data_IF_278691554431
#
_entry.id   IF_278691554431
#
_cell.length_a   1.000
_cell.length_b   1.000
_cell.length_c   1.000
_cell.angle_alpha   90.00
_cell.angle_beta   90.00
_cell.angle_gamma   90.00
#
_symmetry.space_group_name_H-M   'P 1'
#
loop_
_entity.id
_entity.type
_entity.pdbx_description
1 polymer ?
#
# COMPACT_ATOMS: atom_id res chain seq x y z
N UNK A 1 21.91 13.28 47.48
CA UNK A 1 23.42 12.90 46.06
C UNK A 1 22.73 11.55 45.30
N UNK A 2 22.99 12.59 43.83
CA UNK A 2 22.22 11.18 42.79
C UNK A 2 23.36 10.38 43.04
N UNK A 3 23.09 8.89 42.65
CA UNK A 3 23.65 7.73 42.93
C UNK A 3 24.23 7.88 41.20
N UNK A 4 25.99 8.11 41.25
CA UNK A 4 26.57 7.61 39.86
C UNK A 4 25.93 6.27 39.69
N UNK A 5 25.79 6.53 37.97
CA UNK A 5 25.52 5.57 37.68
C UNK A 5 26.77 4.63 37.31
N UNK A 6 27.43 3.02 37.59
CA UNK A 6 27.90 2.56 37.53
C UNK A 6 28.50 2.56 36.18
N UNK A 7 29.69 2.22 35.61
CA UNK A 7 29.60 2.30 34.07
C UNK A 7 29.24 1.05 33.27
N UNK A 8 28.03 1.53 32.48
CA UNK A 8 27.01 0.61 31.54
C UNK A 8 28.96 0.08 31.04
N UNK A 9 28.20 -1.59 31.12
CA UNK A 9 29.70 -2.24 30.61
C UNK A 9 29.97 -1.77 29.05
N UNK A 10 31.25 -1.96 28.96
CA UNK A 10 31.56 -1.80 27.01
C UNK A 10 30.86 -2.65 26.53
N UNK A 11 30.81 -3.75 26.88
CA UNK A 11 29.72 -5.03 26.14
C UNK A 11 28.39 -4.38 25.93
N UNK A 12 27.49 -4.04 26.99
CA UNK A 12 26.49 -3.32 27.29
C UNK A 12 26.16 -1.87 25.89
N UNK A 13 26.72 -1.12 25.92
CA UNK A 13 27.41 -0.28 25.30
C UNK A 13 27.67 -0.41 23.39
N UNK A 14 27.95 -1.84 23.22
CA UNK A 14 28.37 -2.18 22.08
C UNK A 14 27.35 -2.87 21.67
N UNK A 15 26.67 -4.04 22.28
CA UNK A 15 25.02 -4.79 21.77
C UNK A 15 24.20 -3.62 21.95
N UNK A 16 24.37 -2.15 22.43
CA UNK A 16 23.28 -0.98 22.02
C UNK A 16 23.57 -0.74 21.12
N UNK A 17 24.46 -0.19 20.23
CA UNK A 17 25.09 0.20 19.32
C UNK A 17 24.19 -0.45 18.16
N UNK A 18 24.96 -1.71 18.02
CA UNK A 18 24.30 -2.63 16.84
C UNK A 18 22.94 -3.11 17.05
N UNK A 19 22.26 -2.96 17.98
CA UNK A 19 20.43 -2.89 17.87
C UNK A 19 20.16 -1.39 17.30
N UNK A 20 20.67 -0.80 17.45
CA UNK A 20 20.36 0.47 16.82
C UNK A 20 20.76 0.60 15.88
N UNK A 21 22.06 0.39 15.12
CA UNK A 21 22.52 0.05 13.46
C UNK A 21 22.10 -0.80 12.75
N UNK A 22 21.03 -1.91 12.88
CA UNK A 22 20.21 -3.11 12.80
C UNK A 22 18.75 -2.49 12.29
N UNK A 23 18.19 -2.04 13.60
CA UNK A 23 16.88 -1.19 13.19
C UNK A 23 17.01 -0.14 11.76
N UNK A 24 18.17 1.12 12.16
CA UNK A 24 18.63 2.12 11.16
C UNK A 24 18.62 1.76 9.82
N UNK A 25 18.98 0.59 10.05
CA UNK A 25 19.36 -0.40 8.29
C UNK A 25 18.06 -0.65 7.70
N UNK A 26 17.44 -1.85 8.75
CA UNK A 26 16.09 -2.00 8.56
C UNK A 26 15.01 -0.96 8.08
N UNK A 27 14.73 0.24 8.75
CA UNK A 27 14.24 1.00 8.47
C UNK A 27 14.79 2.06 7.20
N UNK A 28 15.79 2.31 6.79
CA UNK A 28 16.23 2.45 5.35
C UNK A 28 16.16 1.64 4.24
N UNK A 29 15.94 0.32 4.40
CA UNK A 29 15.62 -0.88 3.48
C UNK A 29 14.06 -0.45 2.74
N UNK A 30 12.95 -0.34 4.26
CA UNK A 30 11.95 0.00 3.78
C UNK A 30 11.56 1.40 3.08
N UNK A 31 12.15 2.77 3.78
CA UNK A 31 12.26 3.88 2.99
C UNK A 31 12.34 3.94 1.82
N UNK A 32 13.66 3.04 0.93
CA UNK A 32 14.38 3.03 -0.28
C UNK A 32 13.38 1.94 -1.21
N UNK A 33 12.27 1.61 -0.55
CA UNK A 33 12.28 -0.04 -1.05
C UNK A 33 13.11 -1.19 -1.55
N UNK A 34 13.94 -1.54 -0.79
CA UNK A 34 14.84 -2.60 -0.82
C UNK A 34 14.26 -3.73 -0.05
N UNK A 35 12.90 -3.93 -0.10
CA UNK A 35 12.59 -5.07 1.02
C UNK A 35 11.52 -5.57 -0.20
N UNK A 36 10.71 -6.87 -0.11
CA UNK A 36 9.83 -7.64 -1.52
C UNK A 36 8.86 -7.48 -0.58
N UNK A 37 8.67 -7.98 1.22
CA UNK A 37 7.81 -8.77 1.41
C UNK A 37 8.23 -8.58 3.01
N UNK A 38 7.08 -8.73 3.92
CA UNK A 38 7.28 -9.16 5.47
C UNK A 38 6.63 -10.36 6.00
N UNK A 39 7.71 -11.06 6.90
CA UNK A 39 6.50 -11.85 7.43
C UNK A 39 6.06 -11.41 9.21
N UNK A 40 5.05 -11.35 9.02
CA UNK A 40 4.25 -10.96 9.89
C UNK A 40 3.42 -12.34 10.71
N UNK A 41 3.86 -11.81 12.49
CA UNK A 41 3.16 -13.32 13.19
C UNK A 41 1.77 -12.37 13.77
N UNK A 42 0.76 -13.62 13.93
CA UNK A 42 -0.34 -13.40 14.48
C UNK A 42 -0.55 -14.45 15.31
N UNK A 43 -1.85 -14.25 16.15
CA UNK A 43 -2.55 -15.14 17.16
C UNK A 43 -2.65 -16.89 16.02
N UNK A 44 -3.13 -16.65 14.84
CA UNK A 44 -3.19 -17.44 13.96
C UNK A 44 -2.48 -17.93 13.44
N UNK A 45 -0.41 -17.46 13.45
CA UNK A 45 0.12 -17.82 13.18
C UNK A 45 1.31 -17.35 12.13
N UNK A 46 1.69 -17.48 11.34
CA UNK A 46 2.53 -16.44 10.29
C UNK A 46 2.40 -16.51 8.76
N UNK A 47 2.41 -15.21 8.87
CA UNK A 47 1.76 -14.88 7.58
C UNK A 47 3.11 -13.53 6.50
N UNK A 48 3.03 -13.83 5.19
CA UNK A 48 4.05 -13.28 4.64
C UNK A 48 3.54 -12.48 3.74
N UNK A 49 3.70 -11.47 3.59
CA UNK A 49 2.86 -9.87 3.11
C UNK A 49 3.94 -9.40 2.09
N UNK A 50 3.49 -9.30 0.93
CA UNK A 50 4.25 -8.82 -0.08
C UNK A 50 3.95 -6.86 -0.23
N UNK A 51 4.85 -6.51 -0.20
CA UNK A 51 5.19 -4.75 -0.62
C UNK A 51 4.34 -4.28 -2.05
N UNK A 52 4.81 -5.20 -3.16
CA UNK A 52 4.34 -5.29 -4.26
C UNK A 52 3.34 -6.52 -4.65
N UNK A 53 2.03 -6.28 -4.13
CA UNK A 53 1.45 -6.87 -5.22
C UNK A 53 1.23 -6.87 -6.60
N UNK A 54 0.92 -7.38 -7.28
CA UNK A 54 1.20 -7.09 -9.06
C UNK A 54 0.44 -6.29 -9.31
N UNK A 55 -0.72 -6.16 -8.63
CA UNK A 55 -2.30 -5.44 -8.72
C UNK A 55 -1.68 -3.94 -8.75
N UNK A 56 -0.38 -3.61 -8.35
CA UNK A 56 -0.39 -1.77 -8.22
C UNK A 56 0.62 -1.15 -9.39
N UNK A 57 1.15 -2.38 -10.17
CA UNK A 57 1.68 -1.24 -11.39
C UNK A 57 0.44 -1.74 -11.91
N UNK A 58 -0.06 -2.24 -12.27
CA UNK A 58 -1.50 -2.83 -13.45
C UNK A 58 -2.16 -1.41 -12.76
N UNK A 59 -2.78 -1.36 -11.66
CA UNK A 59 -3.71 0.20 -11.03
C UNK A 59 -3.05 1.13 -11.66
N UNK A 60 -1.79 1.67 -11.30
CA UNK A 60 -1.20 2.71 -11.65
C UNK A 60 -0.96 2.88 -12.84
N UNK A 61 -0.26 1.99 -13.75
CA UNK A 61 -0.95 2.15 -15.15
C UNK A 61 -2.66 2.48 -15.62
N UNK A 62 -3.49 1.93 -15.02
CA UNK A 62 -5.24 2.24 -15.25
C UNK A 62 -5.29 3.44 -15.26
N UNK A 63 -5.25 4.18 -13.70
CA UNK A 63 -5.30 5.62 -13.47
C UNK A 63 -4.97 6.33 -14.21
N UNK A 64 -3.56 5.91 -14.42
CA UNK A 64 -2.87 7.34 -15.45
C UNK A 64 -3.67 7.44 -16.54
N UNK A 65 -4.14 6.46 -17.34
CA UNK A 65 -4.62 6.76 -18.33
C UNK A 65 -5.15 7.81 -18.69
N UNK A 66 -5.04 8.31 -19.80
CA UNK A 66 -5.69 9.36 -20.52
C UNK A 66 -7.37 9.13 -21.37
N UNK A 67 -6.79 7.69 -21.86
CA UNK A 67 -8.94 7.17 -21.95
C UNK A 67 -9.48 6.73 -20.51
N UNK A 68 -11.01 6.97 -21.00
CA UNK A 68 -11.37 6.38 -19.56
C UNK A 68 -11.67 4.60 -19.74
N UNK A 69 -11.66 4.67 -18.46
CA UNK A 69 -11.32 2.69 -18.80
C UNK A 69 -12.67 2.19 -17.53
N UNK A 70 -13.54 1.50 -17.94
CA UNK A 70 -14.69 0.81 -17.42
C UNK A 70 -14.97 -0.55 -17.35
N UNK A 71 -14.59 -1.26 -16.11
CA UNK A 71 -15.30 -2.64 -15.81
C UNK A 71 -16.65 -3.13 -15.37
N UNK A 72 -17.10 -3.78 -16.27
CA UNK A 72 -18.23 -4.06 -15.92
C UNK A 72 -18.62 -5.51 -15.58
N UNK A 73 -19.72 -5.81 -15.02
CA UNK A 73 -19.97 -7.13 -14.26
C UNK A 73 -21.04 -7.54 -15.25
N UNK A 74 -21.47 -9.16 -15.44
CA UNK A 74 -22.78 -9.57 -16.90
C UNK A 74 -24.00 -8.62 -16.69
N UNK A 75 -24.26 -8.34 -15.52
CA UNK A 75 -25.63 -7.34 -15.76
C UNK A 75 -25.20 -6.15 -16.21
N UNK A 76 -24.50 -5.54 -16.64
CA UNK A 76 -24.18 -4.41 -17.07
C UNK A 76 -23.26 -3.10 -15.79
N UNK A 77 -23.79 -4.05 -15.01
CA UNK A 77 -23.51 -2.80 -13.62
C UNK A 77 -21.67 -2.55 -13.42
N UNK A 78 -21.35 -1.18 -13.18
CA UNK A 78 -19.96 -0.62 -13.24
C UNK A 78 -19.31 -1.35 -11.62
N UNK A 79 -18.57 -1.95 -12.39
CA UNK A 79 -17.86 -2.96 -10.99
C UNK A 79 -16.48 -1.56 -10.57
N UNK A 80 -15.73 -0.97 -11.69
CA UNK A 80 -14.84 -0.37 -11.45
C UNK A 80 -14.75 0.66 -12.91
N UNK A 81 -14.59 1.92 -12.19
CA UNK A 81 -13.96 2.85 -13.44
C UNK A 81 -12.79 3.72 -13.05
N UNK A 82 -12.00 4.08 -13.88
CA UNK A 82 -11.00 4.66 -13.70
C UNK A 82 -11.12 6.62 -13.45
N UNK A 83 -10.32 7.03 -13.07
CA UNK A 83 -10.33 8.58 -12.73
C UNK A 83 -11.08 9.52 -14.18
N UNK A 84 -9.96 9.11 -15.00
CA UNK A 84 -10.20 9.59 -16.30
C UNK A 84 -12.05 9.05 -16.94
N UNK A 85 -12.56 8.14 -16.39
CA UNK A 85 -13.96 7.71 -16.94
C UNK A 85 -15.16 8.82 -16.29
N UNK A 86 -14.63 9.22 -14.56
CA UNK A 86 -15.68 9.76 -13.99
C UNK A 86 -15.46 11.18 -14.32
N UNK A 87 -14.29 11.72 -14.58
CA UNK A 87 -14.59 13.24 -15.69
C UNK A 87 -14.70 12.82 -17.16
N UNK A 88 -14.92 12.02 -17.31
CA UNK A 88 -15.64 12.15 -18.58
C UNK A 88 -17.57 12.52 -18.62
N UNK A 89 -18.18 11.51 -17.75
CA UNK A 89 -19.20 11.49 -17.33
C UNK A 89 -19.73 12.57 -16.49
N UNK A 90 -18.71 13.49 -15.98
CA UNK A 90 -18.76 14.15 -14.69
C UNK A 90 -19.37 14.04 -13.52
N UNK A 91 -18.71 12.60 -13.44
CA UNK A 91 -19.29 11.82 -11.99
C UNK A 91 -18.24 11.39 -11.22
N UNK A 92 -17.91 11.74 -9.83
CA UNK A 92 -16.73 10.81 -9.22
C UNK A 92 -17.05 9.13 -8.91
N UNK A 93 -16.08 8.62 -9.13
CA UNK A 93 -15.63 7.45 -9.36
C UNK A 93 -16.64 6.49 -8.23
N UNK A 94 -16.52 7.26 -6.94
CA UNK A 94 -17.43 6.59 -5.64
C UNK A 94 -18.80 6.68 -6.29
N UNK A 95 -19.61 7.19 -6.81
CA UNK A 95 -20.92 7.08 -6.94
C UNK A 95 -21.28 6.33 -8.13
N UNK A 96 -20.12 5.94 -9.19
CA UNK A 96 -20.53 5.13 -11.10
C UNK A 96 -20.35 3.52 -10.14
N UNK A 97 -20.15 3.53 -9.11
CA UNK A 97 -19.72 1.77 -8.72
C UNK A 97 -20.82 1.06 -8.22
N UNK A 98 -21.26 0.72 -8.73
CA UNK A 98 -22.78 0.00 -8.62
C UNK A 98 -23.79 0.65 -9.28
N UNK A 99 -23.81 1.36 -10.54
CA UNK A 99 -25.04 1.93 -10.79
C UNK A 99 -24.35 1.20 -12.80
N UNK A 100 -25.90 0.96 -13.06
CA UNK A 100 -25.68 0.52 -14.39
C UNK A 100 -25.40 1.38 -15.45
N UNK A 101 -24.47 1.11 -16.14
CA UNK A 101 -23.69 1.71 -17.17
C UNK A 101 -24.57 2.31 -18.72
N UNK A 102 -25.71 1.51 -18.71
CA UNK A 102 -27.01 2.12 -19.51
C UNK A 102 -27.64 3.49 -19.14
N UNK A 103 -27.44 3.67 -17.72
CA UNK A 103 -27.91 4.86 -17.33
C UNK A 103 -27.26 6.11 -17.55
N UNK A 104 -26.08 5.79 -17.90
CA UNK A 104 -25.27 7.07 -18.56
C UNK A 104 -25.04 7.36 -19.69
N UNK A 105 -26.18 6.50 -20.72
CA UNK A 105 -25.88 6.99 -22.11
C UNK A 105 -27.49 8.05 -22.20
N UNK A 106 -27.01 9.03 -22.64
CA UNK A 106 -28.06 9.89 -23.03
C UNK A 106 -28.43 9.42 -25.16
N UNK A 107 -29.80 9.19 -24.86
CA UNK A 107 -29.94 8.73 -26.51
C UNK A 107 -30.28 9.96 -27.21
#
# INVERSE_FOLDING_TARGET
>A
MPKRNPARSPDETTELKNRLEETEETLRAIRHYMVDAFVVTRADGTQVVTLNEADFPYRMMVESMNEGAVTLIPDGTIFYCNPRFGEMVQVECKNLVGVRFQDLIVA
#
